data_IF_941622504094
#
_entry.id   IF_941622504094
#
_cell.length_a   1.000
_cell.length_b   1.000
_cell.length_c   1.000
_cell.angle_alpha   90.00
_cell.angle_beta   90.00
_cell.angle_gamma   90.00
#
_symmetry.space_group_name_H-M   'P 1'
#
loop_
_entity.id
_entity.type
_entity.pdbx_description
1 polymer ?
#
# COMPACT_ATOMS: atom_id res chain seq x y z
N UNK A 1 -9.15 35.88 -7.76
CA UNK A 1 -7.23 35.38 -8.79
C UNK A 1 -6.58 34.95 -8.10
N UNK A 2 -6.12 33.57 -8.30
CA UNK A 2 -5.80 32.70 -9.52
C UNK A 2 -5.17 31.36 -8.81
N UNK A 3 -6.29 30.85 -8.70
CA UNK A 3 -6.30 29.25 -8.06
C UNK A 3 -6.37 28.11 -9.33
N UNK A 4 -6.79 28.92 -10.44
CA UNK A 4 -7.56 27.99 -11.56
C UNK A 4 -6.13 27.17 -12.45
N UNK A 5 -5.02 28.57 -12.62
CA UNK A 5 -4.19 28.36 -13.36
C UNK A 5 -2.97 27.27 -12.93
N UNK A 6 -2.68 26.97 -11.61
CA UNK A 6 -1.73 26.11 -11.09
C UNK A 6 -2.31 24.85 -10.79
N UNK A 7 -3.96 24.36 -10.91
CA UNK A 7 -4.39 23.24 -10.92
C UNK A 7 -3.91 22.55 -12.57
N UNK A 8 -4.25 23.62 -13.77
CA UNK A 8 -3.93 22.64 -14.83
C UNK A 8 -2.63 22.22 -15.35
N UNK A 9 -1.27 23.17 -14.73
CA UNK A 9 -0.01 23.27 -15.15
C UNK A 9 0.44 21.97 -14.39
N UNK A 10 -0.31 21.48 -13.32
CA UNK A 10 0.72 20.18 -11.95
C UNK A 10 -0.15 18.96 -13.33
N UNK A 11 -1.53 19.16 -13.43
CA UNK A 11 -2.02 17.46 -14.33
C UNK A 11 -1.37 17.84 -15.75
N UNK A 12 -1.06 18.71 -16.20
CA UNK A 12 -0.50 18.85 -17.82
C UNK A 12 1.06 18.47 -17.35
N UNK A 13 1.84 18.44 -16.44
CA UNK A 13 3.06 18.13 -16.21
C UNK A 13 3.12 16.42 -15.77
N UNK A 14 1.98 16.39 -15.15
CA UNK A 14 2.13 14.97 -14.61
C UNK A 14 1.45 13.47 -16.01
N UNK A 15 0.71 14.04 -16.24
CA UNK A 15 0.19 13.17 -17.79
C UNK A 15 1.31 13.46 -18.61
N UNK A 16 2.27 14.46 -19.03
CA UNK A 16 3.23 14.58 -19.93
C UNK A 16 4.56 14.23 -19.85
N UNK A 17 4.49 14.03 -18.57
CA UNK A 17 6.00 12.76 -18.04
C UNK A 17 6.00 11.60 -18.07
N UNK A 18 4.66 10.69 -18.43
CA UNK A 18 4.21 9.19 -18.88
C UNK A 18 5.49 8.49 -17.84
N UNK A 19 5.42 8.68 -16.57
CA UNK A 19 6.09 8.20 -15.63
C UNK A 19 5.53 7.09 -15.14
N UNK A 20 6.88 5.79 -15.29
CA UNK A 20 6.69 4.42 -15.19
C UNK A 20 6.02 4.35 -13.58
N UNK A 21 5.40 3.26 -13.66
CA UNK A 21 4.60 2.47 -12.36
C UNK A 21 5.90 2.43 -11.67
N UNK A 22 5.78 2.60 -10.22
CA UNK A 22 7.05 2.83 -9.35
C UNK A 22 7.28 0.58 -8.71
N UNK A 23 8.50 0.16 -9.16
CA UNK A 23 8.91 -0.73 -9.03
C UNK A 23 7.66 -1.64 -7.97
N UNK A 24 7.52 -2.85 -7.92
CA UNK A 24 6.41 -3.47 -7.29
C UNK A 24 4.81 -3.47 -7.33
N UNK A 25 4.50 -1.90 -7.96
CA UNK A 25 3.56 -1.73 -7.86
C UNK A 25 2.41 -2.95 -8.75
N UNK A 26 1.71 -3.06 -7.97
CA UNK A 26 0.17 -4.14 -8.69
C UNK A 26 -0.62 -3.67 -9.32
N UNK A 27 -0.89 -2.32 -8.62
CA UNK A 27 -2.17 -1.14 -9.65
C UNK A 27 -1.55 -0.14 -9.02
N UNK A 28 -2.10 0.61 -10.09
CA UNK A 28 -1.69 2.39 -9.82
C UNK A 28 -2.98 3.20 -10.30
N UNK A 29 -3.13 4.03 -9.44
CA UNK A 29 -4.25 4.93 -9.70
C UNK A 29 -3.96 5.94 -10.62
N UNK A 30 -5.10 6.53 -11.43
CA UNK A 30 -4.81 8.07 -11.76
C UNK A 30 -4.14 9.32 -11.19
N UNK A 31 -3.62 10.18 -11.61
CA UNK A 31 -3.23 11.33 -10.65
C UNK A 31 -4.13 12.27 -9.78
N UNK A 32 -4.01 12.07 -8.76
CA UNK A 32 -4.93 13.02 -7.67
C UNK A 32 -3.87 14.73 -8.22
N UNK A 33 -5.14 15.84 -8.37
CA UNK A 33 -4.55 17.25 -9.01
C UNK A 33 -4.82 18.09 -7.85
N UNK A 34 -5.46 17.66 -6.52
CA UNK A 34 -6.04 18.57 -5.25
C UNK A 34 -4.65 18.65 -4.36
N UNK A 35 -4.36 19.31 -4.91
CA UNK A 35 -2.51 20.00 -3.61
C UNK A 35 -1.44 19.71 -4.44
N UNK A 36 -0.75 18.76 -3.86
CA UNK A 36 0.70 18.04 -4.52
C UNK A 36 0.41 16.88 -5.68
N UNK A 37 0.66 16.85 -6.55
CA UNK A 37 0.16 15.60 -7.55
C UNK A 37 0.90 14.79 -7.43
N UNK A 38 0.35 13.61 -6.81
CA UNK A 38 1.16 12.36 -6.60
C UNK A 38 -0.51 11.62 -6.87
N UNK A 39 -0.26 10.13 -7.45
CA UNK A 39 -1.09 8.98 -7.48
C UNK A 39 -0.98 7.77 -6.25
N UNK A 40 -1.99 7.16 -6.01
CA UNK A 40 -1.73 6.07 -4.87
C UNK A 40 -1.62 4.79 -5.84
N UNK A 41 -0.62 3.68 -5.14
CA UNK A 41 -0.52 2.28 -6.05
C UNK A 41 -0.80 1.32 -4.82
N UNK A 42 -1.07 0.09 -5.18
CA UNK A 42 -0.93 -0.67 -4.38
C UNK A 42 0.24 -1.39 -4.73
N UNK A 43 1.02 -2.84 -4.41
CA UNK A 43 2.20 -3.34 -4.28
C UNK A 43 1.67 -4.42 -3.86
N UNK A 44 2.72 -5.43 -3.52
CA UNK A 44 2.47 -6.96 -2.69
C UNK A 44 1.87 -6.88 -1.72
N UNK A 45 1.41 -7.87 -1.94
CA UNK A 45 0.44 -8.66 -0.55
C UNK A 45 0.82 -10.18 -0.13
N UNK A 46 0.77 -10.51 0.95
CA UNK A 46 0.78 -11.36 1.70
C UNK A 46 -0.51 -11.67 2.74
N UNK A 47 -1.50 -12.65 2.03
CA UNK A 47 -2.88 -13.15 3.10
C UNK A 47 -1.97 -14.53 3.69
N UNK A 48 -2.30 -14.18 5.59
CA UNK A 48 -2.35 -15.23 6.32
C UNK A 48 -3.26 -15.83 6.66
N UNK A 49 -3.80 -17.15 6.01
CA UNK A 49 -5.18 -17.65 6.55
C UNK A 49 -5.02 -18.18 8.05
N UNK A 50 -5.93 -18.18 9.04
CA UNK A 50 -5.64 -18.74 10.14
C UNK A 50 -5.67 -19.88 10.21
N UNK A 51 -5.06 -20.97 11.11
CA UNK A 51 -4.71 -22.35 10.97
C UNK A 51 -5.67 -22.63 11.98
N UNK A 52 -6.42 -22.21 12.91
CA UNK A 52 -6.96 -22.60 14.04
C UNK A 52 -9.19 -22.09 14.68
N UNK A 53 -9.46 -22.51 14.59
CA UNK A 53 -10.65 -22.16 14.81
C UNK A 53 -10.39 -21.40 16.42
N UNK A 54 -10.25 -20.16 16.66
CA UNK A 54 -9.95 -19.62 17.81
C UNK A 54 -10.46 -19.69 18.94
N UNK A 55 -11.10 -20.65 19.59
CA UNK A 55 -11.71 -21.21 20.64
C UNK A 55 -13.78 -20.62 20.33
N UNK A 56 -14.12 -20.18 19.51
CA UNK A 56 -15.65 -19.79 19.06
C UNK A 56 -15.20 -18.27 19.64
N UNK A 57 -14.58 -17.62 18.97
CA UNK A 57 -14.41 -16.39 18.12
C UNK A 57 -15.00 -15.96 17.02
N UNK A 58 -15.45 -14.96 16.73
CA UNK A 58 -15.63 -14.94 15.32
C UNK A 58 -14.60 -14.88 14.41
N UNK A 59 -14.37 -15.74 13.23
CA UNK A 59 -13.55 -16.44 12.77
C UNK A 59 -12.83 -15.10 12.36
N UNK A 60 -11.46 -15.30 12.71
CA UNK A 60 -10.51 -14.06 12.67
C UNK A 60 -9.94 -14.15 10.99
N UNK A 61 -11.05 -12.59 10.33
CA UNK A 61 -10.50 -12.66 8.56
C UNK A 61 -9.15 -12.93 8.58
N UNK A 62 -8.53 -12.95 7.29
CA UNK A 62 -7.17 -13.47 7.04
C UNK A 62 -6.55 -11.93 7.49
N UNK A 63 -5.28 -12.45 7.68
CA UNK A 63 -4.18 -11.21 8.17
C UNK A 63 -3.45 -10.91 6.34
N UNK A 64 -3.98 -9.81 6.18
CA UNK A 64 -3.30 -9.50 5.26
C UNK A 64 -2.30 -8.27 5.62
N UNK A 65 -1.23 -8.26 5.27
CA UNK A 65 0.13 -7.83 5.16
C UNK A 65 0.31 -6.75 3.52
N UNK A 66 0.38 -5.67 3.26
CA UNK A 66 0.39 -5.20 1.98
C UNK A 66 1.10 -3.92 2.38
N UNK A 67 1.46 -3.74 1.31
CA UNK A 67 2.18 -2.32 0.97
C UNK A 67 1.54 -1.67 0.00
N UNK A 68 1.48 -0.22 0.43
CA UNK A 68 0.42 0.69 -0.07
C UNK A 68 1.16 2.11 -0.44
N UNK A 69 0.94 2.64 -1.63
CA UNK A 69 2.16 4.00 -1.49
C UNK A 69 1.84 5.66 -2.73
N UNK A 70 2.43 5.96 -2.35
CA UNK A 70 2.02 6.71 -3.16
C UNK A 70 3.73 7.83 -4.31
N UNK A 71 3.14 8.00 -5.37
CA UNK A 71 4.14 8.32 -6.34
C UNK A 71 3.79 9.91 -6.92
N UNK A 72 4.69 10.79 -6.72
CA UNK A 72 4.89 11.71 -6.97
C UNK A 72 5.34 12.24 -7.87
N UNK A 73 4.89 13.70 -8.85
CA UNK A 73 5.45 13.95 -10.19
C UNK A 73 6.72 14.28 -10.27
N UNK A 74 7.43 14.42 -9.26
CA UNK A 74 8.95 14.30 -9.51
C UNK A 74 9.66 13.06 -9.62
N UNK A 75 8.74 11.96 -9.42
CA UNK A 75 9.23 10.48 -10.02
C UNK A 75 9.60 9.61 -8.12
N UNK A 76 9.62 10.55 -7.03
CA UNK A 76 9.61 9.97 -5.93
C UNK A 76 8.15 9.28 -5.15
N UNK A 77 8.48 8.14 -4.64
CA UNK A 77 7.62 7.41 -4.37
C UNK A 77 8.01 6.74 -3.08
N UNK A 78 6.91 6.97 -2.12
CA UNK A 78 6.49 6.25 -0.93
C UNK A 78 5.86 5.43 -0.51
N UNK A 79 6.44 4.70 0.25
CA UNK A 79 5.82 3.54 0.83
C UNK A 79 5.38 3.16 2.23
N UNK A 80 4.13 2.61 2.32
CA UNK A 80 3.63 2.15 3.90
C UNK A 80 3.14 0.63 4.08
N UNK A 81 3.69 0.14 4.87
CA UNK A 81 3.24 -1.30 5.52
C UNK A 81 1.84 -1.19 6.21
N UNK A 82 0.87 -2.15 5.44
CA UNK A 82 -0.26 -2.17 6.28
C UNK A 82 -0.32 -3.23 6.61
N UNK A 83 -1.17 -3.37 7.88
CA UNK A 83 -1.71 -4.76 8.18
C UNK A 83 -3.14 -4.80 8.51
N UNK A 84 -4.19 -5.44 8.18
CA UNK A 84 -5.46 -5.51 7.83
C UNK A 84 -5.82 -6.64 8.91
N UNK A 85 -6.97 -7.24 9.25
CA UNK A 85 -7.55 -8.49 9.94
C UNK A 85 -6.87 -8.74 11.28
N UNK A 86 -5.69 -7.68 11.74
CA UNK A 86 -5.24 -8.13 13.24
C UNK A 86 -6.12 -7.64 14.37
N UNK A 87 -7.50 -7.29 13.66
CA UNK A 87 -8.30 -6.85 14.78
C UNK A 87 -8.93 -8.36 16.26
N UNK A 88 -8.36 -9.44 15.56
CA UNK A 88 -8.28 -10.32 17.01
C UNK A 88 -6.74 -10.32 17.39
N UNK A 89 -6.86 -9.81 18.42
CA UNK A 89 -5.18 -9.52 19.38
C UNK A 89 -4.83 -11.19 19.80
N UNK A 90 -5.45 -11.83 19.46
CA UNK A 90 -5.37 -13.53 19.75
C UNK A 90 -4.56 -14.22 18.39
N UNK A 91 -3.09 -14.48 17.99
CA UNK A 91 -2.72 -15.26 16.59
C UNK A 91 -2.17 -16.42 17.83
N UNK A 92 -2.24 -17.52 17.18
CA UNK A 92 -1.23 -18.98 17.19
C UNK A 92 0.22 -18.25 17.13
N UNK A 93 1.54 -18.92 17.64
CA UNK A 93 2.56 -19.48 17.34
C UNK A 93 3.21 -19.63 16.02
N UNK A 94 1.84 -20.24 15.35
CA UNK A 94 2.52 -20.31 13.53
C UNK A 94 1.57 -19.19 12.79
N UNK A 95 0.81 -18.80 13.59
CA UNK A 95 0.33 -17.38 12.72
C UNK A 95 1.57 -16.23 12.96
N UNK A 96 2.20 -16.05 13.90
CA UNK A 96 3.06 -15.18 14.75
C UNK A 96 4.40 -15.55 13.76
N UNK A 97 4.69 -16.55 13.50
CA UNK A 97 5.55 -16.68 12.32
C UNK A 97 5.61 -15.98 10.95
N UNK A 98 4.41 -16.84 10.54
CA UNK A 98 3.72 -16.19 9.42
C UNK A 98 3.75 -14.89 9.13
N UNK A 99 3.26 -14.38 10.21
CA UNK A 99 3.16 -12.54 10.17
C UNK A 99 4.42 -11.99 10.13
N UNK A 100 5.13 -12.74 11.05
CA UNK A 100 6.86 -12.27 11.11
C UNK A 100 7.92 -12.23 9.90
N UNK A 101 7.53 -13.28 9.19
CA UNK A 101 8.26 -13.38 7.94
C UNK A 101 7.08 -12.73 6.46
N UNK A 102 6.11 -12.65 6.77
CA UNK A 102 5.38 -12.18 5.83
C UNK A 102 5.97 -9.97 6.03
N UNK A 103 6.15 -9.40 7.32
CA UNK A 103 6.84 -8.26 7.62
C UNK A 103 8.18 -8.15 7.25
N UNK A 104 8.67 -8.86 7.41
CA UNK A 104 10.26 -8.74 7.14
C UNK A 104 10.09 -8.99 5.27
N UNK A 105 9.55 -9.67 4.50
CA UNK A 105 9.36 -9.51 2.98
C UNK A 105 8.69 -8.01 2.86
N UNK A 106 7.64 -7.72 3.34
CA UNK A 106 6.96 -6.52 3.18
C UNK A 106 7.99 -5.00 3.37
N UNK A 107 9.03 -5.29 3.98
CA UNK A 107 9.74 -4.28 4.96
C UNK A 107 10.83 -4.21 3.69
N UNK A 108 11.41 -5.33 2.86
CA UNK A 108 12.38 -5.79 1.96
C UNK A 108 12.13 -5.16 0.86
N UNK A 109 10.77 -5.76 0.19
CA UNK A 109 10.00 -4.93 -0.82
C UNK A 109 9.63 -3.42 -0.66
N UNK A 110 9.36 -2.50 0.48
CA UNK A 110 9.67 -1.57 0.69
C UNK A 110 10.44 -0.53 0.10
N UNK A 111 11.55 -0.95 0.48
CA UNK A 111 12.79 -0.23 0.75
C UNK A 111 13.36 -0.01 -0.83
N UNK A 112 12.93 -1.50 -1.71
CA UNK A 112 13.16 -1.49 -3.15
C UNK A 112 14.03 -1.33 -4.28
#
# INVERSE_FOLDING_TARGET
MTTARARDRGNDLAMKLDLAAPIGATWVDRWESTGTTFRVFDGQEWKIKPVADHGGRDPIGDIVVSIIGRQYADGHAEREIIIEGADASVITPTEARKLGSALIAAAEAADG
#
